data_IF_731644778300
#
_entry.id   IF_731644778300
#
_cell.length_a   1.000
_cell.length_b   1.000
_cell.length_c   1.000
_cell.angle_alpha   90.00
_cell.angle_beta   90.00
_cell.angle_gamma   90.00
#
_symmetry.space_group_name_H-M   'P 1'
#
loop_
_entity.id
_entity.type
_entity.pdbx_description
1 polymer ?
#
# COMPACT_ATOMS: atom_id res chain seq x y z
N UNK A 1 -6.26 1.76 21.33
CA UNK A 1 -6.39 2.94 20.75
C UNK A 1 -8.30 2.50 20.35
N UNK A 2 -8.84 3.88 20.79
CA UNK A 2 -10.39 3.41 21.40
C UNK A 2 -11.38 4.07 20.02
N UNK A 3 -10.85 3.78 18.70
CA UNK A 3 -11.46 4.48 17.81
C UNK A 3 -12.17 4.15 17.52
N UNK A 4 -13.00 2.78 17.85
CA UNK A 4 -14.36 2.17 17.86
C UNK A 4 -15.53 2.55 18.94
N UNK A 5 -15.09 3.39 19.92
CA UNK A 5 -15.92 3.70 20.77
C UNK A 5 -16.43 5.35 20.57
N UNK A 6 -15.71 6.24 19.56
CA UNK A 6 -16.55 7.12 18.76
C UNK A 6 -18.00 7.12 17.64
N UNK A 7 -19.19 7.37 18.34
CA UNK A 7 -20.02 7.05 17.87
C UNK A 7 -20.11 8.11 16.68
N UNK A 8 -19.31 8.61 16.54
CA UNK A 8 -18.89 9.40 15.30
C UNK A 8 -18.90 8.66 13.82
N UNK A 9 -19.81 9.06 12.51
CA UNK A 9 -19.52 8.26 11.43
C UNK A 9 -18.29 9.63 10.66
N UNK A 10 -17.58 10.46 11.63
CA UNK A 10 -16.52 11.42 10.68
C UNK A 10 -15.01 9.87 10.29
N UNK A 11 -14.54 10.73 9.23
CA UNK A 11 -13.68 9.68 8.44
C UNK A 11 -12.49 10.14 9.15
N UNK A 12 -12.05 8.81 9.53
CA UNK A 12 -10.42 8.87 10.29
C UNK A 12 -9.77 8.97 8.56
N UNK A 13 -8.39 9.72 9.04
CA UNK A 13 -7.50 9.24 7.88
C UNK A 13 -6.09 9.17 8.69
N UNK A 14 -5.97 8.66 7.86
CA UNK A 14 -4.53 7.84 8.27
C UNK A 14 -3.42 8.43 7.09
N UNK A 15 -2.33 8.78 8.04
CA UNK A 15 -1.30 9.65 7.17
C UNK A 15 0.05 8.60 7.04
N UNK A 16 0.25 7.86 5.08
CA UNK A 16 1.74 7.32 5.20
C UNK A 16 2.74 8.23 4.74
N UNK A 17 3.58 8.63 5.60
CA UNK A 17 4.66 9.30 5.10
C UNK A 17 6.38 8.32 6.06
N UNK A 18 6.42 7.12 5.41
CA UNK A 18 7.43 5.81 6.12
C UNK A 18 8.28 5.13 4.76
N UNK A 19 9.28 5.07 5.70
CA UNK A 19 10.41 4.31 4.96
C UNK A 19 10.01 2.57 4.88
N UNK A 20 9.05 2.19 5.50
CA UNK A 20 8.83 1.05 5.91
C UNK A 20 9.09 0.42 7.32
N UNK A 21 8.99 -0.88 7.24
CA UNK A 21 9.97 -1.53 8.48
C UNK A 21 9.39 -3.02 8.70
N UNK A 22 9.09 -3.61 9.71
CA UNK A 22 8.61 -5.08 9.97
C UNK A 22 7.40 -4.89 9.13
N UNK A 23 8.08 -6.17 8.50
CA UNK A 23 6.41 -7.02 7.71
C UNK A 23 5.57 -7.77 8.83
N UNK A 24 5.51 -8.37 9.98
CA UNK A 24 4.67 -8.49 10.86
C UNK A 24 3.93 -7.52 11.41
N UNK A 25 4.53 -6.25 11.61
CA UNK A 25 3.81 -5.30 12.45
C UNK A 25 3.24 -4.30 10.87
N UNK A 26 3.62 -4.56 9.70
CA UNK A 26 2.58 -3.82 8.98
C UNK A 26 1.14 -4.65 8.52
N UNK A 27 1.58 -5.96 8.31
CA UNK A 27 0.50 -6.75 8.67
C UNK A 27 -0.57 -6.77 9.40
N UNK A 28 -0.31 -6.18 10.65
CA UNK A 28 -1.14 -6.13 11.39
C UNK A 28 -2.17 -4.71 11.47
N UNK A 29 -1.25 -3.55 10.49
CA UNK A 29 -2.17 -2.55 10.51
C UNK A 29 -3.08 -2.94 8.75
N UNK A 30 -2.41 -3.90 7.96
CA UNK A 30 -3.12 -4.02 6.78
C UNK A 30 -4.27 -4.79 7.13
N UNK A 31 -4.35 -5.62 8.34
CA UNK A 31 -5.63 -6.68 9.12
C UNK A 31 -6.87 -5.47 9.12
N UNK A 32 -6.30 -4.36 9.94
CA UNK A 32 -6.84 -3.40 10.49
C UNK A 32 -7.62 -2.40 9.25
N UNK A 33 -6.98 -1.94 8.22
CA UNK A 33 -6.79 -0.97 6.97
C UNK A 33 -8.88 -1.80 6.44
N UNK A 34 -7.80 -3.49 6.18
CA UNK A 34 -9.27 -4.35 5.56
C UNK A 34 -10.13 -4.15 6.34
N UNK A 35 -9.87 -4.70 7.04
CA UNK A 35 -11.67 -4.37 8.17
C UNK A 35 -12.04 -3.66 8.27
N UNK A 36 -11.48 -2.42 8.25
CA UNK A 36 -12.20 -1.42 9.19
C UNK A 36 -13.98 -1.00 8.66
N UNK A 37 -14.58 -0.58 9.79
CA UNK A 37 -15.97 -0.58 9.46
C UNK A 37 -16.68 1.01 8.97
N UNK A 38 -15.66 1.93 9.48
CA UNK A 38 -16.30 3.50 9.56
C UNK A 38 -15.15 4.07 8.17
N UNK A 39 -15.46 5.22 7.69
CA UNK A 39 -15.02 5.88 6.61
C UNK A 39 -13.54 5.67 6.77
N UNK A 40 -12.67 5.47 6.32
CA UNK A 40 -11.04 5.66 6.53
C UNK A 40 -10.43 6.54 5.05
N UNK A 41 -9.78 7.53 5.21
CA UNK A 41 -8.54 7.84 4.03
C UNK A 41 -7.94 7.45 4.61
N UNK A 42 -6.84 6.53 3.54
CA UNK A 42 -5.49 6.89 3.43
C UNK A 42 -4.80 7.31 2.66
N UNK A 43 -3.64 8.24 2.71
CA UNK A 43 -3.48 9.43 2.23
C UNK A 43 -1.43 9.02 1.84
N UNK A 44 -0.92 8.71 1.04
CA UNK A 44 0.34 8.62 0.96
C UNK A 44 0.78 10.46 0.92
N UNK A 45 1.91 10.94 2.19
CA UNK A 45 1.95 12.34 1.95
C UNK A 45 3.41 12.08 1.75
N UNK A 46 4.28 12.61 0.32
CA UNK A 46 5.33 12.42 0.51
C UNK A 46 6.23 10.94 -0.07
N UNK A 47 6.35 10.11 1.04
CA UNK A 47 6.21 8.37 0.20
C UNK A 47 6.31 7.59 1.06
N UNK A 48 5.64 6.16 0.47
CA UNK A 48 5.51 4.85 1.31
C UNK A 48 6.15 4.19 0.55
N UNK A 49 7.32 3.58 1.56
CA UNK A 49 8.62 2.55 1.01
C UNK A 49 8.04 1.23 1.57
N UNK A 50 8.65 0.19 0.83
CA UNK A 50 8.37 -0.79 1.34
C UNK A 50 7.14 -1.67 1.60
N UNK A 51 7.52 -2.14 3.22
CA UNK A 51 6.29 -2.35 4.18
C UNK A 51 5.16 -1.50 3.46
N UNK A 52 5.50 0.24 3.71
CA UNK A 52 4.59 1.46 3.19
C UNK A 52 3.82 1.15 2.39
N UNK A 53 4.33 1.00 1.28
CA UNK A 53 3.58 0.23 -0.21
C UNK A 53 2.48 -0.60 0.25
N UNK A 54 2.90 -1.71 0.74
CA UNK A 54 1.83 -2.61 0.89
C UNK A 54 0.71 -2.43 2.14
N UNK A 55 1.04 -1.78 3.15
CA UNK A 55 0.07 -1.24 3.95
C UNK A 55 -0.65 0.34 3.01
N UNK A 56 -0.25 0.71 1.79
CA UNK A 56 -0.96 1.78 0.47
C UNK A 56 -2.15 0.19 -0.21
N UNK A 57 -1.60 -0.64 -0.28
CA UNK A 57 -2.67 -1.94 -0.93
C UNK A 57 -3.72 -1.92 -0.38
N UNK A 58 -3.46 -2.51 1.35
CA UNK A 58 -4.59 -2.70 2.18
C UNK A 58 -5.95 -1.90 1.63
N UNK A 59 -7.05 -2.55 2.21
CA UNK A 59 -8.34 -1.18 1.74
C UNK A 59 -8.98 -1.40 0.54
N UNK A 60 -8.11 -2.32 -0.10
CA UNK A 60 -8.90 -2.59 -1.51
C UNK A 60 -9.57 -2.72 -2.09
N UNK A 61 -10.63 -3.86 -1.37
CA UNK A 61 -11.39 -4.39 -1.27
C UNK A 61 -12.64 -3.82 -0.20
N UNK A 62 -12.58 -2.78 0.66
CA UNK A 62 -13.33 -2.21 1.83
C UNK A 62 -14.04 -1.25 1.34
N UNK A 63 -15.22 -0.87 0.83
CA UNK A 63 -16.04 -0.32 0.37
C UNK A 63 -16.08 1.34 1.51
N UNK A 64 -15.40 1.18 2.46
CA UNK A 64 -15.16 2.30 3.73
C UNK A 64 -14.01 2.86 3.68
N UNK A 65 -12.91 2.45 3.09
CA UNK A 65 -11.68 2.65 2.55
C UNK A 65 -11.52 3.52 1.66
N UNK A 66 -10.29 4.52 1.33
CA UNK A 66 -10.13 5.27 -0.09
C UNK A 66 -8.84 5.76 -0.02
N UNK A 67 -8.05 5.27 -0.69
CA UNK A 67 -6.63 5.83 -0.64
C UNK A 67 -5.76 6.84 -1.43
N UNK A 68 -5.46 7.35 -1.24
CA UNK A 68 -5.11 8.73 -2.21
C UNK A 68 -3.46 8.93 -1.95
N UNK A 69 -2.88 9.78 -2.93
CA UNK A 69 -1.64 10.12 -2.81
C UNK A 69 -1.79 11.91 -3.45
N UNK A 70 -0.57 13.02 -2.80
CA UNK A 70 0.08 13.72 -3.35
C UNK A 70 0.44 13.45 -4.98
N UNK A 71 0.34 14.68 -5.70
CA UNK A 71 0.82 14.62 -7.52
C UNK A 71 2.52 14.25 -7.23
N UNK A 72 3.16 14.61 -6.03
CA UNK A 72 4.32 14.57 -5.58
C UNK A 72 4.76 13.68 -5.07
N UNK A 73 3.98 12.73 -4.36
CA UNK A 73 4.18 11.42 -3.84
C UNK A 73 4.42 10.43 -4.91
N UNK A 74 5.45 9.60 -3.92
CA UNK A 74 6.05 8.66 -4.49
C UNK A 74 5.45 6.97 -3.56
N UNK A 75 6.06 5.81 -4.38
CA UNK A 75 6.10 4.37 -3.49
C UNK A 75 7.30 3.97 -4.20
N UNK A 76 7.58 3.01 -2.95
CA UNK A 76 8.48 1.79 -3.53
C UNK A 76 8.30 0.81 -2.91
N UNK A 77 8.42 -0.32 -4.03
CA UNK A 77 8.34 -1.45 -3.29
C UNK A 77 10.03 -2.59 -3.76
N UNK A 78 10.27 -3.33 -2.76
CA UNK A 78 11.64 -4.19 -3.10
C UNK A 78 11.75 -5.05 -2.42
N UNK A 79 12.63 -6.57 -2.59
CA UNK A 79 12.55 -7.58 -2.59
C UNK A 79 13.19 -7.32 -0.53
N UNK A 80 12.69 -7.74 0.61
CA UNK A 80 13.22 -7.20 1.88
C UNK A 80 14.01 -8.03 1.97
N UNK A 81 15.12 -7.68 3.23
CA UNK A 81 16.40 -7.90 3.72
C UNK A 81 16.46 -8.88 4.99
N UNK A 82 17.04 -10.01 5.21
CA UNK A 82 16.63 -11.19 6.18
C UNK A 82 18.17 -11.11 6.53
N UNK A 83 18.60 -11.34 7.77
CA UNK A 83 19.80 -11.70 8.15
C UNK A 83 19.10 -12.98 9.09
N UNK A 84 19.75 -14.36 8.87
CA UNK A 84 19.73 -15.40 10.09
C UNK A 84 20.69 -16.32 10.42
N UNK A 85 20.87 -16.23 12.32
CA UNK A 85 22.10 -16.60 12.65
C UNK A 85 21.80 -17.06 13.62
N UNK A 86 22.38 -18.31 13.98
CA UNK A 86 22.08 -19.50 15.10
C UNK A 86 22.78 -20.65 14.37
N UNK A 87 22.13 -21.77 15.07
CA UNK A 87 22.33 -22.85 14.85
C UNK A 87 21.50 -23.68 13.17
N UNK A 88 22.36 -24.65 12.42
CA UNK A 88 21.93 -24.87 11.14
C UNK A 88 20.91 -25.38 11.00
N UNK A 89 19.99 -25.95 12.07
CA UNK A 89 18.73 -26.49 11.78
C UNK A 89 17.85 -25.42 11.95
N UNK A 90 17.89 -24.53 12.90
CA UNK A 90 17.20 -23.38 13.26
C UNK A 90 17.17 -22.12 11.83
N UNK A 91 18.35 -22.44 11.38
CA UNK A 91 18.39 -21.52 10.42
C UNK A 91 17.69 -21.72 9.14
N UNK A 92 17.85 -23.31 8.88
CA UNK A 92 16.81 -23.47 7.48
C UNK A 92 14.97 -23.56 8.20
N UNK A 93 14.82 -23.63 9.04
CA UNK A 93 13.45 -23.11 9.80
C UNK A 93 13.37 -21.73 9.28
N UNK A 94 14.01 -21.33 10.00
CA UNK A 94 13.63 -19.75 9.49
C UNK A 94 13.82 -19.08 8.44
N UNK A 95 14.64 -19.65 6.95
CA UNK A 95 14.87 -19.77 5.32
C UNK A 95 13.37 -20.18 5.01
N UNK A 96 13.11 -21.38 5.62
CA UNK A 96 11.86 -21.64 4.79
C UNK A 96 10.37 -21.02 5.47
N UNK A 97 10.05 -20.62 6.60
CA UNK A 97 9.63 -19.51 7.43
C UNK A 97 9.50 -18.29 6.33
N UNK A 98 10.51 -17.64 6.38
CA UNK A 98 10.56 -16.64 5.37
C UNK A 98 10.28 -16.52 3.93
N UNK A 99 10.32 -17.55 3.47
CA UNK A 99 10.11 -17.94 2.00
C UNK A 99 8.45 -17.80 1.78
N UNK A 100 7.79 -18.22 2.92
CA UNK A 100 6.20 -18.64 3.04
C UNK A 100 5.60 -17.26 3.49
N UNK A 101 6.35 -16.08 3.99
CA UNK A 101 6.37 -14.58 4.32
C UNK A 101 6.48 -13.71 2.97
N UNK A 102 7.07 -14.27 1.98
CA UNK A 102 7.66 -13.05 1.21
C UNK A 102 7.01 -13.95 -0.08
N UNK A 103 6.06 -15.34 -0.04
CA UNK A 103 5.32 -15.67 -0.57
C UNK A 103 3.79 -15.30 -0.14
N UNK A 104 3.08 -14.42 0.68
CA UNK A 104 2.14 -13.81 1.57
C UNK A 104 2.26 -12.27 0.92
N UNK A 105 3.27 -11.77 0.91
CA UNK A 105 3.96 -10.21 0.26
C UNK A 105 3.29 -10.38 -0.92
N UNK A 106 3.49 -11.13 -1.74
CA UNK A 106 3.49 -11.24 -3.39
C UNK A 106 1.78 -11.74 -3.43
N UNK A 107 1.38 -12.39 -2.57
CA UNK A 107 -0.17 -12.86 -2.76
C UNK A 107 -0.98 -11.78 -2.59
N UNK A 108 -0.85 -10.86 -1.45
CA UNK A 108 -1.27 -9.67 -0.91
C UNK A 108 -1.21 -8.57 -1.97
N UNK A 109 -0.25 -8.22 -2.59
CA UNK A 109 0.31 -7.39 -2.96
C UNK A 109 -0.68 -7.22 -4.76
N UNK A 110 -0.81 -8.48 -5.02
CA UNK A 110 -1.39 -9.15 -6.38
C UNK A 110 -2.73 -9.03 -5.90
N UNK A 111 -3.19 -9.83 -5.10
CA UNK A 111 -4.74 -9.86 -5.10
C UNK A 111 -5.33 -8.21 -4.72
N UNK A 112 -4.58 -7.02 -4.19
CA UNK A 112 -5.03 -5.92 -3.48
C UNK A 112 -4.87 -4.72 -5.04
N UNK A 113 -4.01 -5.02 -5.79
CA UNK A 113 -3.56 -4.15 -6.72
C UNK A 113 -3.99 -4.42 -8.46
N UNK A 114 -3.18 -3.67 -9.30
CA UNK A 114 -3.50 -4.71 -10.83
C UNK A 114 -2.29 -5.21 -10.99
N UNK A 115 -0.90 -4.85 -10.14
CA UNK A 115 0.36 -5.53 -10.37
C UNK A 115 -0.15 -7.24 -10.45
N UNK A 116 0.38 -7.81 -11.86
CA UNK A 116 0.17 -9.33 -12.30
C UNK A 116 1.31 -10.12 -11.40
N UNK A 117 1.29 -11.54 -11.09
CA UNK A 117 2.26 -12.34 -10.42
C UNK A 117 3.37 -11.90 -11.23
N UNK A 118 3.32 -12.16 -13.00
CA UNK A 118 4.53 -12.33 -13.65
C UNK A 118 5.53 -10.71 -13.66
N UNK A 119 4.60 -9.39 -13.48
CA UNK A 119 5.33 -8.00 -13.24
C UNK A 119 5.48 -8.29 -11.43
N UNK A 120 5.07 -8.88 -10.28
CA UNK A 120 6.14 -8.75 -9.52
C UNK A 120 7.14 -9.75 -9.40
N UNK A 121 7.43 -10.91 -10.07
CA UNK A 121 8.24 -11.71 -10.46
C UNK A 121 9.08 -11.07 -11.21
N UNK A 122 9.10 -10.21 -12.30
CA UNK A 122 9.98 -9.55 -12.52
C UNK A 122 10.78 -7.81 -12.47
N UNK A 123 10.27 -7.64 -11.04
CA UNK A 123 11.16 -6.60 -9.99
C UNK A 123 11.20 -7.43 -8.59
N UNK A 124 10.88 -8.87 -8.50
CA UNK A 124 11.51 -9.35 -7.18
C UNK A 124 12.70 -8.86 -6.53
N UNK A 125 13.32 -8.57 -7.06
CA UNK A 125 15.21 -8.43 -7.21
C UNK A 125 15.53 -6.91 -7.31
N UNK A 126 14.80 -5.77 -7.69
CA UNK A 126 14.62 -4.83 -7.63
C UNK A 126 14.36 -3.74 -7.52
N UNK A 127 14.58 -2.74 -7.28
CA UNK A 127 13.90 -1.63 -6.59
C UNK A 127 12.93 -1.21 -7.45
N UNK A 128 11.71 -1.01 -7.03
CA UNK A 128 10.49 -0.83 -8.13
C UNK A 128 9.75 0.68 -7.77
N UNK A 129 10.40 1.34 -8.52
CA UNK A 129 9.12 2.88 -7.85
C UNK A 129 8.06 3.25 -8.50
N UNK A 130 7.47 3.79 -7.73
CA UNK A 130 5.79 4.42 -8.33
C UNK A 130 5.83 5.63 -8.09
N UNK A 131 5.37 6.76 -8.91
CA UNK A 131 4.99 8.04 -9.30
C UNK A 131 3.62 8.01 -8.78
N UNK A 132 2.78 9.13 -8.86
CA UNK A 132 1.42 9.19 -8.12
C UNK A 132 0.69 8.83 -9.41
N UNK A 133 1.07 8.93 -10.61
CA UNK A 133 0.43 7.97 -11.72
C UNK A 133 0.66 6.35 -12.06
N UNK A 134 1.75 6.00 -11.55
CA UNK A 134 2.17 4.41 -11.53
C UNK A 134 1.03 4.06 -10.28
N UNK A 135 1.18 4.82 -9.04
CA UNK A 135 0.40 4.17 -7.74
C UNK A 135 -1.23 4.24 -8.59
N UNK A 136 -1.83 5.10 -8.97
CA UNK A 136 -3.17 5.28 -9.36
C UNK A 136 -3.21 4.14 -10.68
N UNK A 137 -2.46 3.79 -11.67
CA UNK A 137 -2.38 2.68 -12.66
C UNK A 137 -2.88 1.46 -12.32
N UNK A 138 -1.93 1.56 -11.24
CA UNK A 138 -1.63 0.35 -10.13
C UNK A 138 -2.25 -0.55 -9.11
N UNK A 139 -3.41 0.69 -8.91
CA UNK A 139 -4.43 0.19 -7.98
C UNK A 139 -4.03 0.14 -6.60
N UNK A 140 -2.77 1.07 -6.31
CA UNK A 140 -2.05 0.66 -4.89
C UNK A 140 -3.14 2.46 -4.35
N UNK A 141 -3.11 3.68 -4.91
CA UNK A 141 -4.64 4.67 -4.77
C UNK A 141 -5.47 4.81 -5.51
N UNK A 142 -6.74 5.13 -4.93
CA UNK A 142 -7.84 5.13 -5.79
C UNK A 142 -8.12 7.13 -6.34
N UNK A 143 -7.57 7.55 -5.88
CA UNK A 143 -7.29 9.35 -6.38
C UNK A 143 -6.00 9.75 -6.29
N UNK A 144 -5.55 10.61 -7.18
CA UNK A 144 -4.39 12.05 -6.86
C UNK A 144 -4.75 12.90 -6.36
N UNK A 145 -5.00 13.60 -4.90
CA UNK A 145 -5.64 15.00 -4.58
C UNK A 145 -4.71 16.34 -5.30
N UNK A 146 -5.71 16.25 -6.28
CA UNK A 146 -5.94 17.73 -6.95
C UNK A 146 -5.33 17.63 -8.18
N UNK A 147 -5.22 16.22 -8.48
CA UNK A 147 -5.04 15.83 -10.13
C UNK A 147 -6.29 16.68 -11.02
N UNK A 148 -6.13 17.65 -12.15
CA UNK A 148 -7.18 17.43 -12.85
C UNK A 148 -7.71 16.19 -13.45
N UNK A 149 -8.87 16.01 -13.16
CA UNK A 149 -9.79 15.61 -13.50
C UNK A 149 -9.79 16.17 -15.00
N UNK A 150 -9.21 15.96 -16.33
CA UNK A 150 -8.93 16.21 -17.51
C UNK A 150 -10.13 15.81 -17.86
N UNK A 151 -11.47 16.37 -17.28
CA UNK A 151 -13.23 16.55 -18.27
C UNK A 151 -13.04 18.01 -19.00
N UNK A 152 -12.21 18.61 -19.77
CA UNK A 152 -12.54 19.66 -20.48
C UNK A 152 -14.11 19.91 -20.47
N UNK A 153 -14.36 21.32 -19.96
CA UNK A 153 -15.60 22.15 -20.24
C UNK A 153 -14.64 23.09 -20.86
N UNK A 154 -14.89 23.22 -22.43
CA UNK A 154 -14.80 23.66 -23.34
C UNK A 154 -16.07 24.62 -23.46
N UNK A 155 -16.20 25.33 -22.24
CA UNK A 155 -17.86 26.35 -22.91
C UNK A 155 -17.02 27.78 -22.41
N UNK A 156 -16.20 28.11 -23.67
CA UNK A 156 -16.16 29.76 -23.59
C UNK A 156 -17.31 29.96 -24.89
N UNK A 157 -18.51 30.79 -23.97
CA UNK A 157 -19.20 31.08 -25.12
C UNK A 157 -18.77 32.59 -25.42
N UNK A 158 -18.01 32.90 -26.50
CA UNK A 158 -18.19 34.15 -27.16
C UNK A 158 -19.43 34.99 -26.97
N UNK A 159 -19.32 36.12 -26.68
CA UNK A 159 -20.61 37.20 -26.26
C UNK A 159 -19.67 38.61 -26.78
#
# INVERSE_FOLDING_TARGET
MDFEKDNSNDPVTLILATVGGSISDGFILCNIIDQYTKPLNVIVLGYAASMGTIMLAAGAHNRNVTRKCYPYSYALLHAGSTCFSGESLSVEDAMQFNKRVDSKVRDFITSHTKVTPEEYESHERKQWFFDAEDMLKYGFVDEIIGGTDSKGDDSVEDS
#
